data_IF_457323297495
#
_entry.id   IF_457323297495
#
_cell.length_a   1.000
_cell.length_b   1.000
_cell.length_c   1.000
_cell.angle_alpha   90.00
_cell.angle_beta   90.00
_cell.angle_gamma   90.00
#
_symmetry.space_group_name_H-M   'P 1'
#
loop_
_entity.id
_entity.type
_entity.pdbx_description
1 polymer ?
#
# COMPACT_ATOMS: atom_id res chain seq x y z
N UNK A 1 -8.57 -11.62 -6.52
CA UNK A 1 -8.39 -11.17 -5.11
C UNK A 1 -9.03 -9.74 -5.55
N UNK A 2 -10.24 -9.46 -4.63
CA UNK A 2 -11.29 -8.12 -5.05
C UNK A 2 -10.74 -6.84 -4.54
N UNK A 3 -9.58 -6.54 -4.39
CA UNK A 3 -9.42 -4.91 -4.15
C UNK A 3 -10.17 -4.01 -4.24
N UNK A 4 -10.74 -3.32 -3.58
CA UNK A 4 -11.79 -2.65 -3.04
C UNK A 4 -11.33 -0.94 -3.18
N UNK A 5 -11.40 -0.02 -4.23
CA UNK A 5 -11.12 1.36 -4.12
C UNK A 5 -12.08 1.93 -2.46
N UNK A 6 -11.06 2.52 -2.09
CA UNK A 6 -11.74 3.35 -0.72
C UNK A 6 -10.76 2.44 0.38
N UNK A 7 -10.00 1.17 0.23
CA UNK A 7 -9.81 1.22 1.74
C UNK A 7 -8.29 1.87 1.73
N UNK A 8 -8.30 2.17 3.29
CA UNK A 8 -7.16 3.00 3.97
C UNK A 8 -6.02 1.93 4.44
N UNK A 9 -4.76 1.77 3.63
CA UNK A 9 -3.30 0.78 3.91
C UNK A 9 -2.72 1.47 4.28
N UNK A 10 -1.59 0.80 4.98
CA UNK A 10 -0.90 1.61 5.63
C UNK A 10 0.53 1.02 4.80
N UNK A 11 1.64 1.51 4.37
CA UNK A 11 2.87 1.54 3.47
C UNK A 11 3.52 0.63 4.88
N UNK A 12 3.97 -0.48 5.18
CA UNK A 12 4.98 -1.28 6.49
C UNK A 12 6.62 -0.96 5.42
N UNK A 13 6.46 -1.63 4.46
CA UNK A 13 8.09 -0.81 3.82
C UNK A 13 7.97 -1.20 2.48
N UNK A 14 9.17 -0.13 1.66
CA UNK A 14 9.38 0.45 0.69
C UNK A 14 10.21 -0.88 0.20
N UNK A 15 9.95 -1.48 -0.90
CA UNK A 15 11.42 -2.42 -1.62
C UNK A 15 12.73 -1.62 -1.80
N UNK A 16 13.67 -2.00 -1.50
CA UNK A 16 14.65 -1.11 -1.48
C UNK A 16 15.09 -0.66 -3.53
N UNK A 17 14.78 -1.10 -4.11
CA UNK A 17 14.47 -0.89 -5.43
C UNK A 17 13.07 0.15 -6.03
N UNK A 18 12.31 0.04 -4.54
CA UNK A 18 11.22 1.43 -4.90
C UNK A 18 10.19 0.44 -5.57
N UNK A 19 9.92 -0.72 -5.87
CA UNK A 19 8.84 -1.89 -6.26
C UNK A 19 9.04 -3.22 -5.99
N UNK A 20 8.37 -4.07 -5.51
CA UNK A 20 6.88 -4.01 -4.90
C UNK A 20 6.87 -3.47 -3.49
N UNK A 21 5.48 -2.67 -3.13
CA UNK A 21 5.67 -1.84 -1.75
C UNK A 21 4.54 -2.99 -0.50
N UNK A 22 5.31 -3.22 0.76
CA UNK A 22 4.40 -3.62 1.68
C UNK A 22 3.62 -2.67 2.23
N UNK A 23 2.39 -3.64 1.93
CA UNK A 23 1.28 -2.93 2.38
C UNK A 23 0.61 -3.69 3.74
N UNK A 24 -0.09 -2.96 4.37
CA UNK A 24 -0.91 -3.98 5.17
C UNK A 24 -2.08 -2.98 5.05
N UNK A 25 -3.43 -3.63 4.84
CA UNK A 25 -4.54 -3.81 4.20
C UNK A 25 -5.28 -4.69 4.86
N UNK A 26 -6.36 -4.17 6.32
CA UNK A 26 -7.34 -5.00 6.78
C UNK A 26 -7.13 -6.31 7.35
N UNK A 27 -5.92 -6.02 8.18
CA UNK A 27 -4.74 -7.20 8.66
C UNK A 27 -4.36 -8.39 8.29
N UNK A 28 -4.26 -7.89 6.72
CA UNK A 28 -3.74 -8.58 6.09
C UNK A 28 -2.18 -7.91 5.15
N UNK A 29 -0.86 -8.71 5.07
CA UNK A 29 0.02 -8.05 4.42
C UNK A 29 -0.28 -8.53 2.99
N UNK A 30 0.05 -7.30 1.99
CA UNK A 30 0.27 -7.30 0.75
C UNK A 30 1.42 -6.86 0.17
N UNK A 31 1.92 -7.34 -0.92
CA UNK A 31 2.70 -6.78 -1.63
C UNK A 31 2.22 -6.02 -3.24
N UNK A 32 1.97 -4.85 -3.43
CA UNK A 32 1.45 -4.59 -4.66
C UNK A 32 2.60 -3.66 -5.17
N UNK A 33 2.25 -3.33 -6.58
CA UNK A 33 2.84 -2.52 -7.63
C UNK A 33 2.78 -1.25 -6.89
N UNK A 34 3.68 0.03 -7.44
CA UNK A 34 3.48 1.52 -6.99
C UNK A 34 2.69 1.74 -8.26
N UNK A 35 2.32 0.82 -9.45
CA UNK A 35 1.54 1.04 -10.39
C UNK A 35 -0.04 1.09 -9.78
N UNK A 36 -0.09 -0.11 -9.69
CA UNK A 36 -1.25 -0.50 -8.46
C UNK A 36 -1.76 0.18 -7.15
N UNK A 37 -0.93 0.96 -6.62
CA UNK A 37 -1.30 1.64 -5.59
C UNK A 37 -1.31 2.73 -6.01
N UNK A 38 -0.69 3.93 -7.01
CA UNK A 38 -1.44 5.29 -7.80
C UNK A 38 -2.38 4.59 -8.63
N UNK A 39 -2.61 3.99 -9.22
CA UNK A 39 -4.28 3.62 -9.53
C UNK A 39 -5.14 3.93 -8.91
N UNK A 40 -5.07 3.28 -7.35
CA UNK A 40 -6.29 2.95 -6.77
C UNK A 40 -6.38 3.31 -5.36
N UNK A 41 -5.41 4.10 -5.12
CA UNK A 41 -5.51 4.71 -3.83
C UNK A 41 -5.54 6.22 -3.52
N UNK A 42 -6.23 6.68 -2.71
CA UNK A 42 -6.04 8.08 -1.09
C UNK A 42 -5.49 7.36 -0.34
N UNK A 43 -4.09 7.81 0.06
CA UNK A 43 -3.23 7.64 0.96
C UNK A 43 -2.97 8.75 1.90
N UNK A 44 -3.21 8.19 3.00
CA UNK A 44 -2.86 8.94 4.22
C UNK A 44 -1.25 8.37 4.76
N UNK A 45 -0.25 9.28 4.83
CA UNK A 45 0.91 9.09 4.96
C UNK A 45 1.27 9.14 6.38
N UNK A 46 0.84 8.26 7.21
CA UNK A 46 1.52 8.49 8.46
C UNK A 46 3.00 8.44 8.92
N UNK A 47 3.65 9.39 8.41
CA UNK A 47 4.98 9.91 9.09
C UNK A 47 5.05 9.82 10.51
N UNK A 48 5.36 8.69 11.15
CA UNK A 48 5.53 8.71 12.73
C UNK A 48 7.11 9.52 12.64
N UNK A 49 6.90 10.48 12.84
CA UNK A 49 8.57 11.06 13.30
C UNK A 49 9.04 10.63 14.91
#
# INVERSE_FOLDING_TARGET
MGFIPGKIFTIISKSPLGNPYKVHINGTNLALRVEEIADNLLYEVSESS
#
